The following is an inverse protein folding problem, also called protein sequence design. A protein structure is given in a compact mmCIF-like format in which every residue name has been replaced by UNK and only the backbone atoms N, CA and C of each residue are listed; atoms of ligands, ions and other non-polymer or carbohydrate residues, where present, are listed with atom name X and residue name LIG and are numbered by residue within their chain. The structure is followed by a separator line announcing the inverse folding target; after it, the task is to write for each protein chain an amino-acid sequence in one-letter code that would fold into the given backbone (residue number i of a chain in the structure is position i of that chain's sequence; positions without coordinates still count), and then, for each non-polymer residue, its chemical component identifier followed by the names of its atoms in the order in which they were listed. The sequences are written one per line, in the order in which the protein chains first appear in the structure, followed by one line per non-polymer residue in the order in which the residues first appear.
data_IF_915934472139
#
_entry.id   IF_915934472139
#
_cell.length_a   1.000
_cell.length_b   1.000
_cell.length_c   1.000
_cell.angle_alpha   90.00
_cell.angle_beta   90.00
_cell.angle_gamma   90.00
#
_symmetry.space_group_name_H-M   'P 1'
#
loop_
_entity.id
_entity.type
_entity.pdbx_description
1 polymer ?
#
# COMPACT_ATOMS: atom_id res chain seq x y z
N UNK A 1 7.64 49.78 15.31
CA UNK A 1 8.26 48.47 15.79
C UNK A 1 7.10 47.56 15.61
N UNK A 2 6.52 46.54 14.39
CA UNK A 2 6.21 45.26 14.02
C UNK A 2 6.31 44.77 12.77
N UNK A 3 7.66 44.35 13.15
CA UNK A 3 8.19 43.47 11.58
C UNK A 3 8.81 41.96 11.87
N UNK A 4 7.82 41.30 12.42
CA UNK A 4 8.64 40.20 12.95
C UNK A 4 6.94 38.99 13.62
N UNK A 5 6.48 38.72 12.26
CA UNK A 5 6.17 37.12 12.26
C UNK A 5 4.99 36.83 11.39
N UNK A 6 5.08 37.46 10.17
CA UNK A 6 4.32 36.45 9.19
C UNK A 6 5.14 35.50 8.54
N UNK A 7 6.60 35.88 8.33
CA UNK A 7 7.51 34.90 7.81
C UNK A 7 7.32 33.40 8.74
N UNK A 8 7.14 33.57 9.60
CA UNK A 8 7.02 32.33 10.48
C UNK A 8 5.79 31.29 10.86
N UNK A 9 4.80 32.20 10.22
CA UNK A 9 3.48 31.88 9.80
C UNK A 9 3.44 30.96 7.98
N UNK A 10 4.31 32.10 7.51
CA UNK A 10 4.11 31.38 6.39
C UNK A 10 5.70 30.44 5.99
N UNK A 11 6.24 29.87 6.51
CA UNK A 11 7.09 29.10 6.67
C UNK A 11 6.66 27.25 7.03
N UNK A 12 5.22 27.69 8.47
CA UNK A 12 4.72 26.90 8.65
C UNK A 12 3.52 26.20 7.65
N UNK A 13 3.12 26.97 7.00
CA UNK A 13 2.16 26.74 5.67
C UNK A 13 2.95 26.27 4.81
N UNK A 14 4.20 25.84 4.66
CA UNK A 14 5.12 25.35 3.45
C UNK A 14 5.68 24.24 3.83
N UNK A 15 5.40 23.58 5.22
CA UNK A 15 5.81 22.52 4.98
C UNK A 15 4.53 21.87 5.48
N UNK A 16 4.43 20.82 5.05
CA UNK A 16 3.59 19.76 5.00
C UNK A 16 2.74 19.53 6.35
N UNK A 17 1.51 19.29 6.75
CA UNK A 17 0.75 19.26 8.11
C UNK A 17 1.44 17.78 8.68
N UNK A 18 2.53 17.48 9.42
CA UNK A 18 3.34 16.55 9.76
C UNK A 18 1.91 15.86 11.01
N UNK A 19 2.18 14.50 10.44
CA UNK A 19 1.66 13.61 11.37
C UNK A 19 2.23 13.10 12.29
N UNK A 20 2.03 13.67 13.88
CA UNK A 20 3.58 12.92 14.87
C UNK A 20 2.25 11.60 15.31
N UNK A 21 3.45 10.60 15.74
CA UNK A 21 3.44 9.27 16.00
C UNK A 21 2.23 9.66 17.10
N UNK A 22 1.27 8.67 17.55
CA UNK A 22 0.24 9.19 18.86
C UNK A 22 0.77 8.33 20.01
N UNK A 23 1.46 6.93 19.38
CA UNK A 23 1.67 6.13 20.15
C UNK A 23 3.27 4.81 20.08
N UNK A 24 3.46 4.74 20.58
CA UNK A 24 4.47 3.47 20.45
C UNK A 24 4.53 1.80 20.54
N UNK A 25 4.55 0.97 20.09
CA UNK A 25 4.73 -0.39 20.33
C UNK A 25 5.91 -0.79 21.19
N UNK A 26 5.12 -1.54 21.68
CA UNK A 26 6.50 -2.41 23.03
C UNK A 26 8.13 -2.65 22.19
N UNK A 27 8.08 -2.49 20.93
CA UNK A 27 9.49 -2.23 19.82
C UNK A 27 9.78 -1.15 19.28
N UNK A 28 9.06 -0.21 20.09
CA UNK A 28 9.57 0.94 19.95
C UNK A 28 9.06 1.62 18.17
N UNK A 29 7.97 0.68 17.57
CA UNK A 29 7.62 0.94 16.32
C UNK A 29 6.38 2.34 16.66
N UNK A 30 6.85 3.41 15.93
CA UNK A 30 5.25 4.23 15.97
C UNK A 30 3.86 4.20 15.09
N UNK A 31 3.12 4.47 16.05
CA UNK A 31 1.84 4.32 15.86
C UNK A 31 1.03 5.68 15.50
N UNK A 32 0.65 6.00 14.43
CA UNK A 32 -0.14 7.07 13.72
C UNK A 32 -1.40 6.74 13.29
N UNK A 33 -2.13 8.06 13.39
CA UNK A 33 -3.92 8.16 13.42
C UNK A 33 -3.94 9.45 12.30
N UNK A 34 -4.96 8.96 11.74
CA UNK A 34 -5.27 9.79 10.79
C UNK A 34 -6.91 10.46 10.20
N UNK A 35 -7.13 10.96 10.65
CA UNK A 35 -8.42 11.86 11.26
C UNK A 35 -9.04 12.50 9.74
N UNK A 36 -8.67 13.28 9.45
CA UNK A 36 -8.48 13.93 8.20
C UNK A 36 -7.61 13.78 6.52
N UNK A 37 -8.33 13.84 5.38
CA UNK A 37 -7.43 13.87 4.23
C UNK A 37 -7.45 15.08 4.08
N UNK A 38 -6.41 15.46 3.54
CA UNK A 38 -5.94 17.13 2.87
C UNK A 38 -7.01 17.63 2.42
N UNK A 39 -7.06 18.88 2.46
CA UNK A 39 -8.14 19.96 1.81
C UNK A 39 -6.84 19.97 0.69
N UNK A 40 -6.74 18.98 -1.13
CA UNK A 40 -6.48 19.14 -2.16
C UNK A 40 -7.68 20.27 -2.26
N UNK A 41 -7.65 21.05 -2.36
CA UNK A 41 -8.34 21.93 -3.82
C UNK A 41 -7.98 21.73 -5.25
N UNK A 42 -8.99 21.75 -6.10
CA UNK A 42 -8.74 20.64 -7.57
C UNK A 42 -7.49 21.64 -7.95
N UNK A 43 -6.77 20.22 -8.66
CA UNK A 43 -5.15 20.43 -9.16
C UNK A 43 -5.35 19.41 -10.43
N UNK A 44 -4.40 20.22 -11.87
CA UNK A 44 -4.62 19.07 -12.57
C UNK A 44 -3.58 17.62 -11.95
N UNK A 45 -4.12 16.53 -12.74
CA UNK A 45 -3.21 15.51 -12.03
C UNK A 45 -1.86 15.27 -11.98
N UNK A 46 -0.77 14.90 -11.19
CA UNK A 46 0.62 14.83 -11.65
C UNK A 46 0.37 13.95 -12.94
N UNK A 47 1.90 14.39 -13.68
CA UNK A 47 2.44 14.14 -14.82
C UNK A 47 3.03 13.11 -14.60
N UNK A 48 2.39 11.96 -15.65
CA UNK A 48 2.72 10.69 -15.36
C UNK A 48 3.89 10.40 -16.02
N UNK A 49 5.26 10.10 -15.25
CA UNK A 49 7.01 9.98 -14.67
C UNK A 49 7.22 8.64 -15.25
N UNK A 50 6.40 7.79 -14.97
CA UNK A 50 7.56 6.35 -14.64
C UNK A 50 6.66 5.26 -15.20
N UNK A 51 5.53 5.05 -15.31
CA UNK A 51 4.33 4.09 -16.28
C UNK A 51 5.19 3.22 -17.27
N UNK A 52 6.23 3.98 -18.08
CA UNK A 52 6.72 3.05 -19.05
C UNK A 52 7.38 1.91 -18.38
N UNK A 53 8.56 2.58 -17.93
CA UNK A 53 9.60 1.77 -16.56
C UNK A 53 9.30 0.82 -15.52
N UNK A 54 7.90 1.12 -15.38
CA UNK A 54 7.70 0.46 -14.26
C UNK A 54 6.56 -0.84 -15.19
N UNK A 55 6.15 -0.57 -15.93
CA UNK A 55 5.48 -1.81 -17.22
C UNK A 55 6.63 -2.62 -17.55
N UNK A 56 7.15 -2.40 -18.18
CA UNK A 56 8.95 -2.81 -18.38
C UNK A 56 9.51 -3.74 -17.58
N UNK A 57 9.82 -3.08 -16.37
CA UNK A 57 9.93 -3.82 -14.95
C UNK A 57 9.00 -4.55 -14.52
N UNK A 58 8.18 -4.65 -14.62
CA UNK A 58 6.93 -5.79 -14.27
C UNK A 58 6.75 -7.15 -15.22
N UNK A 59 6.69 -6.54 -17.17
CA UNK A 59 7.02 -7.37 -18.15
C UNK A 59 8.34 -8.45 -17.67
N UNK A 60 9.45 -7.84 -17.65
CA UNK A 60 10.29 -8.51 -17.30
C UNK A 60 10.39 -9.42 -15.50
N UNK A 61 9.72 -9.38 -14.82
CA UNK A 61 9.62 -10.09 -13.41
C UNK A 61 8.62 -10.87 -14.21
N UNK A 62 7.81 -11.08 -14.88
CA UNK A 62 6.69 -11.93 -15.07
C UNK A 62 6.06 -12.13 -16.21
N UNK A 63 7.58 -12.05 -17.19
CA UNK A 63 7.47 -12.24 -18.62
C UNK A 63 6.08 -13.52 -19.11
N UNK A 64 6.09 -13.05 -20.39
CA UNK A 64 4.65 -13.43 -20.82
C UNK A 64 3.30 -14.10 -20.66
N UNK A 65 2.74 -13.00 -19.71
CA UNK A 65 1.71 -12.54 -19.74
C UNK A 65 1.15 -11.34 -20.40
N UNK A 66 -0.25 -11.72 -20.39
CA UNK A 66 -1.19 -11.27 -20.86
C UNK A 66 -1.39 -9.87 -19.85
N UNK A 67 -1.61 -8.55 -20.19
CA UNK A 67 -1.75 -7.18 -19.34
C UNK A 67 -3.37 -6.69 -19.89
N UNK A 68 -3.74 -6.17 -19.08
CA UNK A 68 -4.90 -5.15 -18.83
C UNK A 68 -5.06 -4.47 -17.93
N UNK A 69 -5.56 -3.26 -18.08
CA UNK A 69 -5.37 -1.94 -17.00
C UNK A 69 -7.35 -1.44 -16.83
N UNK A 70 -7.36 -1.64 -15.76
CA UNK A 70 -8.50 -1.27 -14.82
C UNK A 70 -7.85 0.20 -14.86
N UNK A 71 -8.26 0.94 -15.40
CA UNK A 71 -8.40 2.54 -14.93
C UNK A 71 -9.48 3.63 -14.16
N UNK A 72 -8.18 4.33 -13.33
CA UNK A 72 -9.23 4.98 -12.72
C UNK A 72 -10.24 5.90 -13.11
N UNK A 73 -11.69 6.20 -12.83
CA UNK A 73 -12.62 6.83 -13.29
C UNK A 73 -12.76 7.91 -12.75
N UNK A 74 -12.37 8.20 -10.76
CA UNK A 74 -11.94 9.97 -11.00
C UNK A 74 -10.59 10.18 -10.67
N UNK A 75 -9.91 10.93 -10.64
CA UNK A 75 -8.84 11.15 -10.66
C UNK A 75 -8.58 13.18 -10.14
N UNK A 76 -8.75 13.42 -8.77
CA UNK A 76 -8.86 14.34 -8.11
C UNK A 76 -7.22 14.84 -7.95
N UNK A 77 -6.32 14.35 -8.30
CA UNK A 77 -4.90 14.73 -7.70
C UNK A 77 -4.14 13.65 -8.44
N UNK A 78 -4.02 12.42 -8.27
CA UNK A 78 -2.97 11.20 -9.00
C UNK A 78 -3.99 10.30 -9.48
N UNK A 79 -3.43 9.96 -11.12
CA UNK A 79 -4.06 8.90 -11.81
C UNK A 79 -3.50 7.96 -11.44
N UNK A 80 -4.04 6.92 -10.62
CA UNK A 80 -3.97 5.48 -9.83
C UNK A 80 -4.51 4.88 -10.79
N UNK A 81 -3.38 3.84 -11.88
CA UNK A 81 -4.09 2.93 -12.70
C UNK A 81 -4.28 1.65 -11.91
N UNK A 82 -4.93 0.34 -12.52
CA UNK A 82 -4.62 -0.70 -12.03
C UNK A 82 -3.94 -2.00 -12.85
N UNK A 83 -2.94 -2.29 -13.15
CA UNK A 83 -2.47 -3.62 -14.13
C UNK A 83 -2.43 -4.79 -13.69
N UNK A 84 -2.98 -5.14 -14.43
CA UNK A 84 -3.27 -6.47 -14.20
C UNK A 84 -2.84 -8.15 -15.16
N UNK A 85 -1.74 -8.42 -14.64
CA UNK A 85 -1.18 -9.80 -15.40
C UNK A 85 -2.00 -10.99 -15.07
N UNK A 86 -2.72 -11.28 -16.27
CA UNK A 86 -3.21 -12.51 -16.04
C UNK A 86 -2.23 -13.93 -15.66
N UNK A 87 -2.38 -15.08 -15.25
CA UNK A 87 -2.18 -16.35 -14.83
C UNK A 87 -0.95 -17.07 -16.23
N UNK A 88 0.12 -17.23 -15.99
CA UNK A 88 0.61 -17.41 -16.88
C UNK A 88 0.30 -18.96 -17.39
N UNK A 89 0.71 -19.94 -18.40
CA UNK A 89 -0.01 -20.88 -18.86
C UNK A 89 0.16 -22.15 -17.89
N UNK A 90 0.79 -22.65 -16.68
CA UNK A 90 0.60 -22.76 -15.86
C UNK A 90 -0.67 -22.64 -15.10
N UNK A 91 -1.33 -21.87 -14.81
CA UNK A 91 -2.98 -21.18 -14.23
C UNK A 91 -2.47 -20.88 -12.83
N UNK A 92 -1.51 -19.96 -12.47
CA UNK A 92 -1.09 -20.03 -10.90
C UNK A 92 -1.86 -18.83 -10.14
N UNK A 93 -1.51 -18.12 -10.47
CA UNK A 93 -1.96 -16.31 -9.85
C UNK A 93 -2.05 -15.20 -10.66
N UNK A 94 -2.97 -14.18 -10.74
CA UNK A 94 -2.90 -12.76 -11.13
C UNK A 94 -2.60 -12.11 -10.45
N UNK A 95 -1.30 -11.28 -11.31
CA UNK A 95 -0.66 -9.87 -10.75
C UNK A 95 -1.33 -8.59 -10.66
N UNK A 96 -1.70 -8.19 -9.45
CA UNK A 96 -2.04 -6.73 -9.85
C UNK A 96 -0.67 -5.61 -9.12
N UNK A 97 -0.80 -5.02 -10.24
CA UNK A 97 0.25 -3.25 -9.63
C UNK A 97 -0.62 -2.20 -9.65
N UNK A 98 -0.14 -1.40 -9.66
CA UNK A 98 -0.40 0.20 -9.20
C UNK A 98 1.22 0.80 -10.37
N UNK A 99 0.14 1.75 -11.36
CA UNK A 99 1.07 2.83 -11.73
C UNK A 99 0.47 4.06 -11.40
N UNK A 100 1.13 5.36 -11.15
CA UNK A 100 0.96 6.65 -10.53
C UNK A 100 1.32 7.36 -9.50
N UNK A 101 1.08 5.68 -8.19
CA UNK A 101 1.29 6.10 -7.21
C UNK A 101 2.86 6.87 -6.93
N UNK A 102 3.79 6.47 -7.61
CA UNK A 102 4.80 6.97 -7.84
C UNK A 102 5.54 8.13 -8.47
N UNK A 103 4.61 8.71 -9.38
CA UNK A 103 4.44 10.17 -9.98
C UNK A 103 5.12 11.28 -8.92
N UNK A 104 4.67 11.14 -7.90
CA UNK A 104 4.79 12.09 -6.44
C UNK A 104 5.26 11.45 -5.31
N UNK A 105 6.28 12.04 -4.99
CA UNK A 105 7.20 12.08 -3.62
C UNK A 105 6.26 11.92 -2.65
N UNK A 106 6.16 10.67 -1.62
CA UNK A 106 5.54 10.44 -0.39
C UNK A 106 5.96 11.24 0.82
N UNK A 107 5.60 11.88 1.42
CA UNK A 107 5.65 12.37 2.85
C UNK A 107 7.11 11.91 3.68
N UNK A 108 8.12 11.27 3.03
CA UNK A 108 9.11 10.88 4.59
C UNK A 108 9.86 11.73 5.28
N UNK A 109 9.45 11.29 6.71
CA UNK A 109 10.30 11.99 7.38
C UNK A 109 11.97 12.18 7.03
N UNK A 110 12.26 13.36 7.70
CA UNK A 110 13.78 13.75 7.53
C UNK A 110 14.26 13.07 8.36
N UNK A 111 14.27 12.29 9.60
CA UNK A 111 15.00 11.91 10.58
C UNK A 111 15.22 10.35 9.72
N UNK A 112 14.35 9.88 9.02
CA UNK A 112 14.43 8.81 8.03
C UNK A 112 15.61 8.13 7.55
N UNK A 113 16.57 7.61 7.66
CA UNK A 113 17.70 7.34 6.72
C UNK A 113 17.79 6.96 5.48
N UNK A 114 18.37 7.39 4.43
CA UNK A 114 18.31 7.27 3.23
C UNK A 114 16.51 7.36 3.03
N UNK A 115 15.84 8.32 3.37
CA UNK A 115 14.44 9.00 2.83
C UNK A 115 14.34 8.82 1.15
N UNK A 116 15.78 9.69 0.99
CA UNK A 116 15.49 9.49 -0.84
C UNK A 116 14.85 8.37 -1.49
N UNK A 117 15.61 7.44 -1.12
CA UNK A 117 15.24 6.15 -1.72
C UNK A 117 14.26 5.55 -1.55
N UNK A 118 13.05 5.86 -0.28
CA UNK A 118 11.46 5.52 -0.03
C UNK A 118 10.72 6.52 -0.27
N UNK A 119 11.18 7.99 -1.28
CA UNK A 119 10.25 8.90 -1.65
C UNK A 119 8.69 8.21 -2.25
N UNK A 120 10.07 6.83 -3.21
CA UNK A 120 8.43 6.81 -4.05
C UNK A 120 8.16 5.01 -4.07
N UNK A 121 6.78 4.64 -4.33
CA UNK A 121 6.60 3.35 -4.03
C UNK A 121 5.44 3.12 -5.18
N UNK A 122 5.30 1.83 -5.79
CA UNK A 122 4.22 1.27 -5.99
C UNK A 122 3.82 -0.13 -5.27
N UNK A 123 2.32 -0.11 -5.38
CA UNK A 123 1.93 -1.46 -4.59
C UNK A 123 1.91 -2.79 -5.93
N UNK A 124 1.91 -4.10 -5.46
CA UNK A 124 1.65 -5.54 -5.61
C UNK A 124 0.68 -6.27 -5.01
N UNK A 125 -0.19 -6.82 -5.88
CA UNK A 125 -1.10 -7.78 -4.89
C UNK A 125 -1.22 -8.99 -5.59
N UNK A 126 -1.11 -10.24 -5.55
CA UNK A 126 -1.36 -11.82 -6.10
C UNK A 126 -2.59 -12.20 -5.68
N UNK A 127 -3.48 -12.46 -6.50
CA UNK A 127 -4.63 -13.44 -6.90
C UNK A 127 -4.89 -14.26 -7.24
N UNK A 128 -5.31 -15.19 -6.57
CA UNK A 128 -5.60 -16.45 -7.64
C UNK A 128 -6.15 -16.38 -8.54
N UNK A 129 -5.44 -17.61 -9.13
CA UNK A 129 -6.22 -17.82 -10.90
C UNK A 129 -7.76 -17.94 -10.87
N UNK A 130 -8.27 -18.05 -10.03
CA UNK A 130 -9.58 -18.36 -10.46
C UNK A 130 -10.69 -17.07 -10.04
N UNK A 131 -9.76 -16.25 -10.06
CA UNK A 131 -10.79 -15.06 -9.47
C UNK A 131 -11.31 -14.52 -10.24
N UNK A 132 -12.75 -13.99 -9.74
CA UNK A 132 -13.34 -13.27 -10.21
C UNK A 132 -12.96 -11.65 -11.19
N UNK A 133 -12.36 -11.54 -12.02
CA UNK A 133 -11.94 -10.47 -12.97
C UNK A 133 -12.66 -9.33 -13.63
N UNK A 134 -14.37 -10.04 -13.71
CA UNK A 134 -15.34 -9.17 -14.27
C UNK A 134 -16.00 -8.35 -12.91
N UNK A 135 -16.25 -9.05 -12.06
CA UNK A 135 -16.02 -8.49 -10.91
C UNK A 135 -15.01 -7.30 -9.86
N UNK A 136 -13.97 -7.42 -10.36
CA UNK A 136 -12.91 -6.70 -10.31
C UNK A 136 -12.62 -5.15 -10.79
N UNK A 137 -13.19 -5.55 -11.79
CA UNK A 137 -12.88 -4.16 -12.50
C UNK A 137 -14.75 -3.38 -12.34
N UNK A 138 -15.43 -3.96 -11.29
CA UNK A 138 -16.57 -2.82 -10.97
C UNK A 138 -16.62 -2.29 -9.51
N UNK A 139 -17.66 -1.48 -9.31
CA UNK A 139 -17.58 -0.43 -8.33
C UNK A 139 -18.34 -1.47 -7.36
N UNK A 140 -19.32 -2.18 -7.13
CA UNK A 140 -20.39 -2.16 -6.44
C UNK A 140 -20.68 -4.19 -6.04
N UNK A 141 -19.42 -4.71 -6.14
CA UNK A 141 -19.70 -6.00 -6.37
C UNK A 141 -18.38 -6.39 -5.37
N UNK A 142 -18.59 -7.81 -4.44
CA UNK A 142 -18.03 -8.11 -3.39
C UNK A 142 -16.45 -8.09 -3.61
N UNK A 143 -16.01 -8.78 -4.96
CA UNK A 143 -14.99 -9.06 -5.30
C UNK A 143 -14.20 -8.42 -6.24
N UNK A 144 -14.32 -7.08 -6.01
CA UNK A 144 -13.78 -5.92 -6.27
C UNK A 144 -12.97 -5.46 -5.39
N UNK A 145 -12.98 -5.52 -3.99
CA UNK A 145 -12.29 -5.31 -2.85
C UNK A 145 -10.53 -5.45 -2.51
N UNK A 146 -9.84 -5.83 -3.47
CA UNK A 146 -8.61 -5.95 -4.25
C UNK A 146 -8.30 -4.92 -4.25
N UNK A 147 -8.70 -4.42 -5.40
CA UNK A 147 -8.73 -3.33 -6.60
C UNK A 147 -9.15 -2.12 -6.23
N UNK A 148 -10.13 -1.93 -4.85
CA UNK A 148 -10.33 -0.88 -4.49
C UNK A 148 -9.18 -0.81 -3.12
N UNK A 149 -8.81 -1.22 -2.69
CA UNK A 149 -7.80 -1.78 -1.13
C UNK A 149 -6.41 -0.91 -2.20
N UNK A 150 -6.22 -1.93 -3.43
CA UNK A 150 -4.59 -0.85 -3.65
C UNK A 150 -4.80 0.40 -4.15
N UNK A 151 -6.26 0.83 -4.60
CA UNK A 151 -6.50 2.18 -5.36
C UNK A 151 -6.27 3.06 -3.70
N UNK A 152 -7.05 2.73 -2.47
CA UNK A 152 -7.05 3.24 -1.63
C UNK A 152 -5.73 3.47 -0.95
N UNK A 153 -4.89 2.33 -0.84
CA UNK A 153 -3.65 2.73 -0.13
C UNK A 153 -2.12 3.52 -1.51
N UNK A 154 -2.81 3.37 -2.79
CA UNK A 154 -2.08 4.55 -3.73
C UNK A 154 -2.00 5.85 -3.29
N UNK A 155 -3.50 6.02 -3.17
CA UNK A 155 -3.36 7.22 -2.77
C UNK A 155 -3.21 8.25 -1.44
N UNK A 156 -3.54 6.54 -0.17
CA UNK A 156 -2.81 7.21 1.29
C UNK A 156 -1.79 7.77 1.65
N UNK A 157 -0.60 8.03 0.88
CA UNK A 157 0.93 8.52 1.02
C UNK A 157 0.35 10.16 1.23
N UNK A 158 -0.60 10.52 0.03
CA UNK A 158 -0.68 11.80 -0.63
C UNK A 158 -1.98 12.19 -0.01
N UNK A 159 -2.70 12.18 0.33
CA UNK A 159 -4.30 12.39 1.19
C UNK A 159 -3.91 12.77 2.44
N UNK A 160 -3.25 11.82 2.97
CA UNK A 160 -2.87 11.94 4.66
C UNK A 160 -1.31 12.24 4.81
N UNK A 161 -0.25 13.39 4.14
CA UNK A 161 0.93 13.73 4.34
C UNK A 161 1.74 12.15 4.99
N UNK A 162 1.50 11.28 4.16
CA UNK A 162 2.73 10.25 4.86
C UNK A 162 3.31 9.11 3.79
N UNK A 163 4.18 8.21 4.20
CA UNK A 163 4.69 7.35 3.28
C UNK A 163 4.21 6.34 3.77
N UNK A 164 5.20 5.15 3.07
CA UNK A 164 4.84 4.11 3.30
C UNK A 164 6.44 3.15 2.76
N UNK A 165 6.55 1.96 3.34
CA UNK A 165 8.03 1.52 4.03
C UNK A 165 7.46 -0.54 4.36
N UNK A 166 8.52 -1.18 3.91
CA UNK A 166 8.13 -2.39 3.90
C UNK A 166 8.12 -2.34 6.25
N UNK A 167 7.33 -3.35 6.11
CA UNK A 167 6.72 -3.53 7.87
C UNK A 167 5.54 -2.72 7.74
N UNK A 168 4.83 -1.55 7.22
CA UNK A 168 4.35 -0.80 7.80
C UNK A 168 2.65 -2.10 7.60
N UNK A 169 1.68 -1.70 8.62
CA UNK A 169 0.55 -2.22 8.87
C UNK A 169 -0.53 -0.41 8.88
N UNK A 170 -1.62 -1.45 7.88
CA UNK A 170 -2.56 -0.22 7.48
C UNK A 170 -4.04 -1.05 7.91
N UNK A 171 -4.86 -0.71 9.08
CA UNK A 171 -5.96 -1.12 8.99
C UNK A 171 -6.96 -0.56 8.28
N UNK A 172 -7.72 -1.70 7.61
CA UNK A 172 -9.13 -0.88 6.86
C UNK A 172 -9.83 0.18 7.69
N UNK A 173 -10.09 0.02 8.82
CA UNK A 173 -11.10 1.23 9.35
C UNK A 173 -10.52 1.27 11.05
N UNK A 174 -10.60 1.96 11.76
CA UNK A 174 -9.77 2.34 13.53
C UNK A 174 -10.56 1.21 14.10
N UNK A 175 -11.41 0.28 13.62
CA UNK A 175 -12.29 -0.28 14.32
C UNK A 175 -12.00 -2.35 13.67
N UNK A 176 -10.74 -1.95 12.68
CA UNK A 176 -10.79 -3.12 12.04
C UNK A 176 -11.99 -3.95 11.47
N UNK A 177 -12.79 -3.23 10.63
CA UNK A 177 -13.62 -3.89 9.94
C UNK A 177 -13.50 -4.91 8.63
N UNK A 178 -13.77 -5.76 8.35
CA UNK A 178 -13.13 -6.69 7.17
C UNK A 178 -13.87 -5.73 6.00
N UNK A 179 -12.63 -5.90 4.95
CA UNK A 179 -13.16 -5.40 3.64
C UNK A 179 -13.96 -6.03 2.53
N UNK A 180 -14.44 -7.26 2.60
CA UNK A 180 -15.54 -7.74 2.47
C UNK A 180 -16.78 -8.56 3.39
N UNK A 181 -18.14 -9.09 2.69
CA UNK A 181 -18.41 -9.80 3.78
C UNK A 181 -18.15 -11.44 4.22
N UNK A 182 -17.82 -11.94 2.77
CA UNK A 182 -17.04 -12.97 2.80
C UNK A 182 -15.41 -13.45 3.26
N UNK A 183 -15.28 -12.59 4.11
CA UNK A 183 -13.64 -12.97 4.56
C UNK A 183 -13.55 -11.85 6.05
N UNK A 184 -12.53 -12.45 6.99
CA UNK A 184 -12.44 -11.52 7.58
C UNK A 184 -10.98 -11.09 7.98
N UNK A 185 -10.62 -10.55 6.84
CA UNK A 185 -9.11 -9.65 6.31
C UNK A 185 -9.52 -8.26 6.74
N UNK A 186 -9.21 -7.47 7.14
CA UNK A 186 -9.48 -6.20 8.15
C UNK A 186 -8.51 -5.14 8.22
N UNK A 187 -7.39 -5.30 7.24
CA UNK A 187 -6.02 -4.97 7.47
C UNK A 187 -5.00 -4.92 6.51
N UNK A 188 -3.87 -4.11 6.49
CA UNK A 188 -2.78 -4.67 4.99
C UNK A 188 -1.22 -4.45 5.83
N UNK A 189 -0.67 -5.65 5.91
CA UNK A 189 0.82 -5.44 5.76
C UNK A 189 1.75 -5.04 4.51
N UNK A 190 2.32 -4.45 4.23
CA UNK A 190 3.19 -4.05 3.30
C UNK A 190 4.94 -4.71 3.07
N UNK A 191 5.04 -5.82 2.39
CA UNK A 191 6.16 -6.35 2.39
C UNK A 191 7.00 -6.20 1.52
N UNK A 192 8.43 -6.80 1.72
CA UNK A 192 9.27 -6.79 0.11
C UNK A 192 9.27 -8.28 -0.02
N UNK A 193 9.17 -8.49 -1.91
CA UNK A 193 9.16 -9.68 -2.16
C UNK A 193 10.39 -9.37 -3.40
N UNK A 194 11.71 -9.46 -3.22
CA UNK A 194 12.47 -8.79 -4.55
C UNK A 194 12.52 -10.07 -5.04
N UNK A 195 12.57 -11.26 -4.73
CA UNK A 195 12.73 -12.77 -5.58
C UNK A 195 11.37 -13.01 -6.30
N UNK A 196 10.66 -11.97 -6.32
CA UNK A 196 9.49 -11.88 -7.27
C UNK A 196 9.42 -10.35 -8.44
N UNK A 197 9.61 -9.66 -7.74
CA UNK A 197 9.69 -8.16 -8.89
C UNK A 197 10.28 -7.30 -7.22
N UNK A 198 11.33 -6.74 -7.63
CA UNK A 198 12.44 -6.10 -6.52
C UNK A 198 12.10 -4.23 -7.06
N UNK A 199 12.58 -3.40 -6.33
CA UNK A 199 12.54 -2.33 -6.50
C UNK A 199 12.77 -2.29 -7.92
N UNK A 200 12.50 -0.70 -8.32
CA UNK A 200 12.76 -0.60 -10.03
C UNK A 200 14.17 0.87 -9.86
N UNK A 201 15.00 0.95 -10.67
CA UNK A 201 15.67 2.30 -10.69
C UNK A 201 15.50 2.71 -12.01
N UNK A 202 15.25 4.12 -12.04
CA UNK A 202 14.83 5.13 -13.24
C UNK A 202 15.61 5.32 -13.71
N UNK A 203 15.94 5.11 -15.16
CA UNK A 203 16.26 5.90 -16.22
C UNK A 203 17.04 7.38 -15.91
N UNK A 204 16.32 8.42 -14.82
CA UNK A 204 16.67 9.52 -14.10
C UNK A 204 17.38 9.35 -12.80
N UNK A 205 17.67 8.20 -12.54
CA UNK A 205 18.44 7.29 -11.13
C UNK A 205 17.37 7.54 -9.67
N UNK A 206 15.65 7.90 -10.22
CA UNK A 206 15.11 7.95 -9.50
C UNK A 206 14.51 6.14 -8.34
N UNK A 207 14.80 6.33 -7.34
CA UNK A 207 14.26 4.49 -7.19
C UNK A 207 12.84 4.28 -6.67
N UNK A 208 12.28 3.45 -7.14
CA UNK A 208 10.66 3.41 -6.56
C UNK A 208 10.80 2.06 -6.91
N UNK A 209 10.43 1.97 -5.25
CA UNK A 209 10.28 0.82 -4.46
C UNK A 209 8.90 -0.22 -4.83
N UNK A 210 8.92 -1.47 -4.95
CA UNK A 210 7.65 -2.21 -5.09
C UNK A 210 7.15 -3.10 -4.16
N UNK A 211 6.07 -2.56 -3.20
CA UNK A 211 5.82 -3.31 -1.95
C UNK A 211 4.54 -4.16 -2.00
N UNK A 212 4.96 -5.29 -1.63
CA UNK A 212 3.58 -6.30 -1.41
C UNK A 212 2.23 -6.00 -0.54
N UNK A 213 1.00 -5.84 -1.04
CA UNK A 213 -0.08 -5.62 0.01
C UNK A 213 -0.56 -7.09 0.48
N UNK A 214 0.00 -7.50 1.76
CA UNK A 214 -0.73 -8.55 2.51
C UNK A 214 -1.95 -8.29 3.45
N UNK A 215 -3.14 -8.69 2.89
CA UNK A 215 -3.73 -8.49 3.95
C UNK A 215 -4.07 -9.67 5.07
N UNK A 216 -4.19 -8.88 6.07
CA UNK A 216 -4.22 -9.30 7.65
C UNK A 216 -5.72 -9.53 7.98
N UNK A 217 -5.70 -10.48 9.30
CA UNK A 217 -6.62 -10.28 10.41
C UNK A 217 -6.40 -9.29 11.20
N UNK A 218 -7.11 -8.75 12.22
CA UNK A 218 -6.92 -8.18 12.90
C UNK A 218 -5.96 -8.71 13.88
N UNK A 219 -6.09 -9.75 14.67
CA UNK A 219 -5.23 -10.44 15.70
C UNK A 219 -3.67 -10.84 15.06
N UNK A 220 -3.32 -10.45 13.38
CA UNK A 220 -2.01 -10.54 12.78
C UNK A 220 -1.34 -9.22 13.43
N UNK A 221 -2.57 -8.39 13.48
CA UNK A 221 -1.93 -6.90 13.34
C UNK A 221 -1.36 -6.64 14.39
N UNK A 222 -2.13 -7.03 15.73
CA UNK A 222 -1.94 -7.15 17.39
C UNK A 222 -1.05 -7.91 17.66
N UNK A 223 -0.76 -9.04 16.94
CA UNK A 223 0.43 -9.70 17.23
C UNK A 223 1.43 -9.13 16.51
N UNK A 224 1.65 -8.43 15.71
CA UNK A 224 2.84 -7.84 15.00
C UNK A 224 3.39 -6.29 15.60
N UNK A 225 2.05 -5.73 16.59
CA UNK A 225 2.37 -4.68 17.36
C UNK A 225 2.88 -5.09 19.05
N UNK A 226 2.76 -6.39 19.19
CA UNK A 226 3.00 -6.53 20.14
C UNK A 226 4.29 -7.50 19.90
N UNK A 227 4.54 -8.45 19.34
CA UNK A 227 5.93 -9.46 19.15
C UNK A 227 6.91 -9.23 18.07
N UNK A 228 6.66 -7.72 17.11
CA UNK A 228 7.06 -7.51 16.10
C UNK A 228 7.24 -7.91 14.45
N UNK A 229 7.43 -7.49 13.35
CA UNK A 229 7.48 -7.83 11.66
C UNK A 229 7.79 -9.42 11.74
N UNK A 230 9.36 -9.75 12.20
CA UNK A 230 9.73 -10.87 12.11
C UNK A 230 9.28 -12.19 12.94
N UNK A 231 8.34 -11.79 14.00
CA UNK A 231 7.65 -13.12 14.57
C UNK A 231 6.16 -13.23 13.93
N UNK A 232 5.49 -11.89 13.40
CA UNK A 232 4.58 -12.65 12.35
C UNK A 232 5.07 -13.12 11.38
N UNK A 233 6.39 -12.58 10.57
CA UNK A 233 6.53 -12.93 9.03
C UNK A 233 7.13 -14.41 9.07
N UNK A 234 7.45 -15.56 10.46
CA UNK A 234 7.79 -16.16 10.81
C UNK A 234 6.76 -17.72 10.49
N UNK A 235 5.60 -16.99 11.69
CA UNK A 235 3.95 -17.87 11.44
C UNK A 235 3.60 -17.32 9.74
N UNK A 236 3.63 -16.86 8.88
CA UNK A 236 3.02 -16.62 7.62
C UNK A 236 3.85 -17.20 6.26
N UNK A 237 5.03 -17.86 6.81
CA UNK A 237 6.35 -18.38 6.05
C UNK A 237 5.13 -19.17 4.58
N UNK A 238 4.74 -20.10 5.40
CA UNK A 238 4.03 -21.40 4.98
C UNK A 238 3.07 -20.88 4.22
N UNK A 239 2.45 -19.44 4.09
CA UNK A 239 1.55 -19.05 3.13
C UNK A 239 2.30 -18.52 1.81
N UNK A 240 3.67 -18.24 1.47
CA UNK A 240 3.87 -17.79 0.11
C UNK A 240 4.13 -19.42 -0.84
N UNK A 241 4.01 -18.76 -2.19
CA UNK A 241 3.60 -17.08 -2.51
C UNK A 241 2.84 -16.57 -1.94
N UNK A 242 2.82 -15.43 -1.38
CA UNK A 242 1.31 -14.97 -0.68
C UNK A 242 0.38 -14.22 -1.50
N UNK A 243 -0.22 -15.33 -2.42
CA UNK A 243 -1.23 -15.33 -3.12
C UNK A 243 -2.37 -14.90 -2.16
N UNK A 244 -3.88 -14.24 -2.39
CA UNK A 244 -4.62 -13.63 -1.22
C UNK A 244 -5.46 -14.80 -1.16
N UNK A 245 -5.70 -15.30 -0.01
CA UNK A 245 -6.75 -16.28 0.35
C UNK A 245 -7.95 -15.76 1.27
N UNK A 246 -9.25 -15.62 1.06
CA UNK A 246 -9.73 -14.80 1.41
C UNK A 246 -10.27 -15.66 3.11
N UNK A 247 -9.95 -16.78 2.98
CA UNK A 247 -10.16 -17.55 3.96
C UNK A 247 -9.42 -18.45 4.36
N UNK A 248 -8.52 -17.84 4.16
CA UNK A 248 -6.61 -18.88 4.99
C UNK A 248 -6.68 -18.63 6.09
N UNK A 249 -5.94 -19.54 6.96
CA UNK A 249 -5.87 -19.57 8.43
C UNK A 249 -5.48 -18.41 8.98
N UNK A 250 -5.78 -18.12 10.15
CA UNK A 250 -5.18 -16.88 10.80
C UNK A 250 -4.15 -17.34 11.69
N UNK A 251 -3.17 -17.18 11.34
CA UNK A 251 -1.76 -17.52 11.95
C UNK A 251 -1.94 -17.26 13.44
N UNK A 252 -2.46 -16.16 13.89
CA UNK A 252 -2.64 -15.72 15.12
C UNK A 252 -4.14 -15.79 16.14
N UNK A 253 -4.73 -16.70 15.38
CA UNK A 253 -5.93 -16.82 16.18
C UNK A 253 -6.17 -17.59 17.70
N UNK A 254 -5.00 -18.00 17.99
CA UNK A 254 -4.40 -19.12 19.91
C UNK A 254 -4.20 -17.58 20.55
N UNK A 255 -3.97 -16.48 19.62
CA UNK A 255 -3.29 -15.08 20.28
C UNK A 255 -3.71 -13.98 21.10
N UNK A 256 -5.39 -14.30 20.46
CA UNK A 256 -6.48 -12.99 20.71
C UNK A 256 -6.93 -13.27 22.59
N UNK A 257 -6.64 -12.25 23.31
CA UNK A 257 -7.06 -11.59 23.97
C UNK A 257 -8.21 -12.44 24.43
N UNK A 258 -8.34 -13.46 25.77
CA UNK A 258 -9.95 -13.95 25.85
C UNK A 258 -10.85 -13.19 26.10
N UNK A 259 -11.97 -13.05 26.03
CA UNK A 259 -13.09 -12.11 26.50
C UNK A 259 -12.96 -10.69 25.43
N UNK A 260 -14.26 -10.44 24.37
CA UNK A 260 -15.41 -9.39 24.67
C UNK A 260 -16.23 -9.92 24.79
#
# INVERSE_FOLDING_TARGET
MALFNKSANEKRRRAGRRVDPETYTADGTPVYRYEDARETGWRPPAPTLYCEEIEAHMDRAFSGRQVHVLHELMSDFIHIDLHVMEPDAAGGYFVLYTTGMSDLPMSVPCEVQGRKKLERAELMMLLPGDWDMQALGGDTQEACWPARLLKFLARFPHEYDTWFGAGHTIPNTADYLPYAENTALSGTLLIDQPALAGPLETRDGVRINLYTALPLYREEMEYKLDYGLDALMERMERFKPFILDVARENVCADSAPEGV
#
